data_IF_771682717230
#
_entry.id   IF_771682717230
#
_cell.length_a   1.000
_cell.length_b   1.000
_cell.length_c   1.000
_cell.angle_alpha   90.00
_cell.angle_beta   90.00
_cell.angle_gamma   90.00
#
_symmetry.space_group_name_H-M   'P 1'
#
loop_
_entity.id
_entity.type
_entity.pdbx_description
1 polymer ?
#
# COMPACT_ATOMS: atom_id res chain seq x y z
N UNK A 1 -6.56 -33.32 -38.55
CA UNK A 1 -5.22 -33.03 -37.57
C UNK A 1 -4.96 -31.85 -37.47
N UNK A 2 -5.08 -31.02 -38.61
CA UNK A 2 -4.67 -29.40 -38.50
C UNK A 2 -5.77 -28.91 -37.82
N UNK A 3 -7.08 -29.12 -37.93
CA UNK A 3 -8.02 -28.59 -37.04
C UNK A 3 -7.86 -28.47 -35.29
N UNK A 4 -7.29 -29.53 -35.10
CA UNK A 4 -7.31 -30.07 -33.56
C UNK A 4 -5.89 -29.24 -32.89
N UNK A 5 -5.12 -28.84 -33.73
CA UNK A 5 -4.45 -27.91 -32.86
C UNK A 5 -4.28 -26.33 -32.82
N UNK A 6 -5.19 -25.78 -33.80
CA UNK A 6 -6.08 -24.68 -34.22
C UNK A 6 -7.09 -24.47 -32.85
N UNK A 7 -7.37 -25.46 -32.29
CA UNK A 7 -8.61 -25.41 -31.11
C UNK A 7 -7.60 -25.35 -29.86
N UNK A 8 -6.71 -26.13 -29.84
CA UNK A 8 -5.77 -26.33 -28.86
C UNK A 8 -5.44 -25.26 -28.55
N UNK A 9 -4.30 -24.18 -29.20
CA UNK A 9 -3.78 -23.12 -29.40
C UNK A 9 -5.14 -22.18 -28.93
N UNK A 10 -6.16 -22.05 -29.20
CA UNK A 10 -6.54 -20.54 -28.31
C UNK A 10 -7.40 -20.96 -27.10
N UNK A 11 -7.35 -22.05 -27.00
CA UNK A 11 -8.16 -22.54 -25.47
C UNK A 11 -6.69 -21.96 -24.30
N UNK A 12 -5.56 -22.08 -24.97
CA UNK A 12 -4.28 -21.54 -24.24
C UNK A 12 -4.29 -20.12 -24.08
N UNK A 13 -4.95 -19.39 -25.49
CA UNK A 13 -4.65 -18.07 -25.32
C UNK A 13 -5.92 -17.64 -24.55
N UNK A 14 -7.13 -18.24 -24.72
CA UNK A 14 -8.18 -18.05 -23.14
C UNK A 14 -8.09 -17.99 -21.78
N UNK A 15 -6.67 -19.37 -21.46
CA UNK A 15 -6.48 -19.51 -20.38
C UNK A 15 -5.02 -18.22 -20.03
N UNK A 16 -4.75 -18.08 -20.54
CA UNK A 16 -3.51 -16.99 -20.60
C UNK A 16 -4.34 -15.48 -20.10
N UNK A 17 -5.60 -15.11 -21.05
CA UNK A 17 -6.09 -13.93 -20.81
C UNK A 17 -6.73 -14.26 -19.60
N UNK A 18 -7.04 -15.42 -19.13
CA UNK A 18 -7.63 -15.06 -17.93
C UNK A 18 -6.78 -14.81 -16.42
N UNK A 19 -6.02 -15.72 -16.82
CA UNK A 19 -4.56 -15.59 -15.83
C UNK A 19 -4.36 -14.07 -15.39
N UNK A 20 -4.22 -13.12 -17.06
CA UNK A 20 -4.10 -11.81 -16.56
C UNK A 20 -5.26 -10.73 -16.11
N UNK A 21 -5.98 -11.48 -16.10
CA UNK A 21 -7.14 -11.15 -15.19
C UNK A 21 -7.15 -10.71 -13.37
N UNK A 22 -7.02 -12.16 -13.45
CA UNK A 22 -6.61 -12.00 -12.00
C UNK A 22 -5.37 -11.64 -11.27
N UNK A 23 -4.43 -10.82 -12.19
CA UNK A 23 -3.40 -10.08 -11.77
C UNK A 23 -3.90 -9.11 -11.83
N UNK A 24 -4.29 -8.07 -12.69
CA UNK A 24 -5.24 -7.19 -12.57
C UNK A 24 -5.96 -6.51 -11.26
N UNK A 25 -6.69 -7.71 -10.51
CA UNK A 25 -7.35 -7.11 -9.78
C UNK A 25 -6.45 -6.42 -8.00
N UNK A 26 -4.88 -7.64 -8.49
CA UNK A 26 -3.74 -6.89 -7.83
C UNK A 26 -3.45 -5.39 -7.94
N UNK A 27 -3.75 -5.50 -9.21
CA UNK A 27 -3.07 -4.25 -9.87
C UNK A 27 -4.00 -3.04 -9.68
N UNK A 28 -5.25 -2.77 -8.58
CA UNK A 28 -5.78 -1.28 -8.16
C UNK A 28 -4.57 -0.70 -7.11
N UNK A 29 -3.83 -1.63 -6.73
CA UNK A 29 -2.67 -1.19 -5.99
C UNK A 29 -1.62 -0.65 -6.53
N UNK A 30 -1.58 -0.68 -7.86
CA UNK A 30 -0.37 -0.58 -8.58
C UNK A 30 0.52 0.45 -8.42
N UNK A 31 0.19 1.61 -8.70
CA UNK A 31 0.79 3.02 -8.31
C UNK A 31 0.60 3.01 -6.56
N UNK A 32 0.33 2.15 -6.11
CA UNK A 32 0.55 2.44 -4.44
C UNK A 32 1.37 1.63 -3.82
N UNK A 33 1.92 0.67 -4.63
CA UNK A 33 2.84 -0.19 -4.42
C UNK A 33 4.28 0.27 -4.62
N UNK A 34 4.79 -0.12 -3.99
CA UNK A 34 6.31 1.07 -3.39
C UNK A 34 6.84 1.43 -2.45
N UNK A 35 7.78 1.79 -1.74
CA UNK A 35 7.87 2.79 -0.47
C UNK A 35 7.57 4.52 -0.60
N UNK A 36 6.80 5.28 -0.24
CA UNK A 36 6.44 6.32 0.08
C UNK A 36 7.29 7.13 0.99
N UNK A 37 7.52 8.27 1.00
CA UNK A 37 7.89 9.33 2.13
C UNK A 37 7.46 10.20 2.16
N UNK A 38 6.80 10.54 3.73
CA UNK A 38 6.43 12.02 3.71
C UNK A 38 7.12 13.37 3.55
N UNK A 39 6.35 14.15 2.99
CA UNK A 39 7.08 15.10 2.68
C UNK A 39 7.60 15.98 3.80
N UNK A 40 6.69 16.08 4.92
CA UNK A 40 7.40 17.30 5.73
C UNK A 40 8.42 16.25 6.40
N UNK A 41 9.03 15.34 6.40
CA UNK A 41 9.85 14.91 7.24
C UNK A 41 10.94 14.04 6.22
N UNK A 42 11.78 13.67 6.48
CA UNK A 42 13.02 13.19 5.73
C UNK A 42 13.07 11.70 6.16
N UNK A 43 12.69 11.19 7.45
CA UNK A 43 12.73 9.87 8.42
C UNK A 43 11.37 9.46 8.30
N UNK A 44 10.18 9.70 7.36
CA UNK A 44 9.38 8.41 7.89
C UNK A 44 9.04 8.38 6.50
N UNK A 45 8.85 6.44 6.14
CA UNK A 45 8.36 6.10 5.11
C UNK A 45 6.86 5.24 5.39
N UNK A 46 6.40 5.24 4.49
CA UNK A 46 5.28 4.08 4.34
C UNK A 46 5.30 3.54 3.08
N UNK A 47 5.61 1.88 3.41
CA UNK A 47 5.97 0.86 1.91
C UNK A 47 4.43 0.11 2.01
N UNK A 48 4.12 -0.17 0.49
CA UNK A 48 2.88 -1.09 0.20
C UNK A 48 3.53 -2.10 0.06
N UNK A 49 3.17 -3.55 -0.25
CA UNK A 49 3.36 -5.08 -0.94
C UNK A 49 2.42 -6.04 -1.19
N UNK A 50 1.94 -6.33 -1.86
CA UNK A 50 0.98 -7.22 -1.57
C UNK A 50 0.01 -6.82 -0.80
N UNK A 51 -0.01 -7.31 -0.01
CA UNK A 51 -1.45 -6.62 1.33
C UNK A 51 -1.24 -6.01 2.62
N UNK A 52 0.46 -6.07 2.05
CA UNK A 52 1.19 -5.48 3.76
C UNK A 52 1.23 -4.29 3.57
N UNK A 53 0.78 -3.65 4.57
CA UNK A 53 2.16 -2.14 4.18
C UNK A 53 3.02 -1.80 5.59
N UNK A 54 3.86 -0.78 5.67
CA UNK A 54 4.98 -1.03 6.41
C UNK A 54 5.46 0.17 7.00
N UNK A 55 4.96 0.70 8.20
CA UNK A 55 5.40 1.86 8.31
C UNK A 55 6.77 2.24 9.11
N UNK A 56 7.34 3.27 8.81
CA UNK A 56 9.05 3.15 8.78
C UNK A 56 9.64 4.61 9.53
N UNK A 57 10.68 4.24 10.20
CA UNK A 57 10.99 5.45 11.48
C UNK A 57 12.46 5.24 10.71
N UNK A 58 12.97 6.48 10.51
CA UNK A 58 14.54 6.31 10.22
C UNK A 58 15.23 7.21 10.86
N UNK A 59 16.11 7.05 12.10
CA UNK A 59 16.72 7.77 12.59
C UNK A 59 18.31 8.06 12.51
N UNK A 60 19.26 8.69 12.00
CA UNK A 60 20.52 8.90 11.98
C UNK A 60 21.26 7.53 11.57
N UNK A 61 20.04 7.21 9.90
CA UNK A 61 20.57 6.22 8.86
C UNK A 61 20.15 4.84 9.47
N UNK A 62 20.07 4.44 10.88
CA UNK A 62 19.36 3.38 11.09
C UNK A 62 18.05 3.41 11.46
N UNK A 63 17.19 2.19 11.42
CA UNK A 63 15.75 1.66 11.48
C UNK A 63 15.64 1.71 12.85
N UNK A 64 14.88 2.90 13.22
CA UNK A 64 14.37 3.36 14.69
C UNK A 64 13.25 2.15 15.25
N UNK A 65 11.98 2.36 13.99
CA UNK A 65 10.87 1.54 13.74
C UNK A 65 10.17 1.21 12.88
N UNK A 66 9.83 -0.47 12.86
CA UNK A 66 9.16 -0.28 11.79
C UNK A 66 7.71 -1.54 12.12
N UNK A 67 6.96 -0.89 12.18
CA UNK A 67 5.25 -1.52 12.05
C UNK A 67 4.61 -1.81 10.98
N UNK A 68 4.12 -2.73 11.18
CA UNK A 68 3.38 -4.09 10.16
C UNK A 68 1.49 -3.93 10.30
N UNK A 69 1.12 -3.92 8.72
CA UNK A 69 -0.25 -3.71 8.89
C UNK A 69 -0.66 -4.13 7.18
N UNK A 70 -2.17 -4.57 7.91
CA UNK A 70 -2.86 -5.26 6.41
C UNK A 70 -3.05 -3.98 5.41
N UNK A 71 -3.11 -4.20 3.99
CA UNK A 71 -4.00 -2.50 3.94
C UNK A 71 -5.11 -3.05 2.82
N UNK A 72 -6.34 -2.29 2.47
CA UNK A 72 -7.13 -2.53 1.16
C UNK A 72 -7.23 -1.11 0.60
N UNK A 73 -7.06 -1.37 -0.51
CA UNK A 73 -6.79 -0.16 -1.53
C UNK A 73 -8.43 -0.63 -2.99
N UNK A 74 -9.55 0.08 -2.51
CA UNK A 74 -10.49 0.21 -3.38
C UNK A 74 -10.91 1.80 -3.82
N UNK A 75 -10.69 2.02 -4.56
CA UNK A 75 -10.90 3.01 -5.85
C UNK A 75 -10.02 3.87 -4.76
N UNK A 76 -11.01 5.05 -4.47
CA UNK A 76 -10.08 6.51 -4.20
C UNK A 76 -9.90 5.82 -2.01
N UNK A 77 -10.47 4.65 -1.72
CA UNK A 77 -10.27 4.78 -0.52
C UNK A 77 -9.10 3.73 0.41
N UNK A 78 -8.61 4.14 1.39
CA UNK A 78 -7.27 3.43 1.81
C UNK A 78 -7.53 2.66 2.96
N UNK A 79 -7.51 1.41 3.33
CA UNK A 79 -8.13 1.16 4.90
C UNK A 79 -6.26 0.55 5.06
N UNK A 80 -6.13 0.50 6.61
CA UNK A 80 -4.43 0.07 7.43
C UNK A 80 -5.11 -0.26 8.11
N UNK A 81 -4.80 -1.50 8.50
CA UNK A 81 -5.16 -2.01 9.76
C UNK A 81 -3.83 -2.69 10.66
N UNK A 82 -3.19 -1.56 11.30
CA UNK A 82 -1.89 -1.96 12.08
C UNK A 82 -1.77 -2.83 13.00
N UNK A 83 -0.44 -3.78 13.19
CA UNK A 83 -0.47 -4.67 14.53
C UNK A 83 0.94 -4.72 15.12
N UNK A 84 0.77 -5.05 16.18
CA UNK A 84 2.41 -4.73 16.75
C UNK A 84 2.48 -6.29 17.06
N UNK A 85 3.74 -6.58 17.24
CA UNK A 85 4.64 -7.47 17.06
C UNK A 85 5.18 -7.55 18.59
N UNK A 86 5.58 -6.47 19.12
CA UNK A 86 6.20 -6.90 20.21
C UNK A 86 6.22 -5.62 21.13
N UNK A 87 5.65 -4.14 20.88
CA UNK A 87 5.39 -3.04 21.73
C UNK A 87 4.44 -2.09 21.17
N UNK A 88 3.06 -3.16 21.62
CA UNK A 88 1.73 -2.30 21.10
C UNK A 88 2.16 -0.81 21.53
N UNK A 89 2.28 -0.38 22.51
CA UNK A 89 1.79 0.81 22.87
C UNK A 89 2.69 2.16 22.63
N UNK A 90 4.46 2.04 22.33
CA UNK A 90 5.19 2.35 20.77
C UNK A 90 4.58 2.30 19.72
N UNK A 91 4.23 1.26 19.03
CA UNK A 91 3.95 0.96 17.86
C UNK A 91 2.44 2.00 17.20
N UNK A 92 1.55 2.19 18.49
CA UNK A 92 0.38 2.75 18.48
C UNK A 92 1.26 4.45 18.78
N UNK A 93 1.83 4.84 19.50
CA UNK A 93 2.11 6.01 19.65
C UNK A 93 2.71 6.60 18.33
N UNK A 94 3.71 5.70 17.30
CA UNK A 94 4.47 6.50 16.19
C UNK A 94 3.73 6.25 15.01
N UNK A 95 2.41 5.61 14.70
CA UNK A 95 1.42 5.53 13.92
C UNK A 95 0.63 6.79 14.29
N UNK A 96 -0.19 6.50 15.20
CA UNK A 96 -1.25 7.72 15.44
C UNK A 96 -0.48 9.11 15.93
N UNK A 97 0.68 9.51 16.73
CA UNK A 97 1.02 10.39 16.91
C UNK A 97 2.27 11.33 15.92
N UNK A 98 3.03 9.99 15.46
CA UNK A 98 4.09 10.29 14.60
C UNK A 98 3.89 10.38 12.65
N UNK A 99 3.11 9.61 12.31
CA UNK A 99 2.30 9.47 10.93
C UNK A 99 0.93 10.69 11.19
N UNK A 100 0.24 10.43 12.40
CA UNK A 100 -1.08 11.18 11.85
C UNK A 100 -2.28 9.93 12.06
N UNK A 101 -1.83 9.00 11.86
CA UNK A 101 -3.39 7.88 11.44
C UNK A 101 -3.58 7.38 12.37
N UNK A 102 -5.52 7.70 12.60
CA UNK A 102 -5.70 7.13 13.87
C UNK A 102 -6.87 6.34 13.43
N UNK A 103 -7.90 5.81 13.80
CA UNK A 103 -6.99 4.51 15.01
C UNK A 103 -5.83 3.76 14.67
N UNK A 104 -4.75 3.26 15.00
CA UNK A 104 -3.84 2.01 14.62
C UNK A 104 -4.06 1.04 14.37
N UNK A 105 -5.45 0.36 14.63
CA UNK A 105 -6.23 -0.78 14.10
C UNK A 105 -7.14 -0.73 13.21
N UNK A 106 -7.17 0.65 12.63
CA UNK A 106 -8.72 0.74 11.71
C UNK A 106 -8.07 2.29 11.14
N UNK A 107 -7.22 2.24 10.04
CA UNK A 107 -6.95 3.13 9.65
C UNK A 107 -7.90 3.65 8.13
N UNK A 108 -9.02 4.18 8.39
CA UNK A 108 -9.57 4.69 6.86
C UNK A 108 -9.20 6.19 6.18
N UNK A 109 -8.97 5.81 5.08
CA UNK A 109 -8.74 7.45 4.44
C UNK A 109 -8.49 7.54 3.07
N UNK A 110 -8.67 8.76 2.95
CA UNK A 110 -9.41 8.82 1.45
C UNK A 110 -8.00 9.56 0.31
N UNK A 111 -7.91 8.47 -0.61
CA UNK A 111 -6.93 9.01 -1.75
C UNK A 111 -7.40 10.65 -2.39
N UNK A 112 -6.45 11.12 -2.24
CA UNK A 112 -6.68 13.04 -3.27
C UNK A 112 -5.89 12.49 -4.58
N UNK A 113 -4.93 11.60 -4.62
CA UNK A 113 -3.91 11.85 -5.74
C UNK A 113 -2.84 10.45 -5.18
N UNK A 114 -2.95 9.90 -6.68
CA UNK A 114 -2.06 8.73 -6.70
C UNK A 114 -1.79 8.65 -8.05
N UNK A 115 -0.44 8.95 -8.35
CA UNK A 115 0.36 9.25 -9.30
C UNK A 115 1.68 7.89 -8.94
N UNK A 116 2.68 7.88 -9.72
CA UNK A 116 3.93 7.10 -9.90
C UNK A 116 4.92 7.92 -9.21
N UNK A 117 4.50 9.33 -8.75
CA UNK A 117 5.52 9.79 -8.27
C UNK A 117 5.45 10.70 -6.54
N UNK A 118 3.49 10.37 -6.54
CA UNK A 118 2.90 11.87 -5.51
C UNK A 118 1.66 10.92 -4.92
N UNK A 119 1.61 10.51 -3.93
CA UNK A 119 0.52 10.21 -2.90
C UNK A 119 -0.18 11.34 -2.22
N UNK A 120 -1.46 11.75 -2.31
CA UNK A 120 -1.62 12.45 -1.03
C UNK A 120 -3.62 11.79 -0.62
N UNK A 121 -3.07 11.89 0.60
CA UNK A 121 -4.35 11.34 1.69
C UNK A 121 -5.32 12.32 2.22
N UNK A 122 -6.34 12.11 2.85
CA UNK A 122 -7.30 12.81 3.13
C UNK A 122 -7.81 12.27 4.45
N UNK A 123 -8.19 12.67 5.64
CA UNK A 123 -9.53 12.48 6.03
C UNK A 123 -9.37 13.35 7.63
N UNK A 124 -11.34 14.24 7.49
CA UNK A 124 -11.26 14.84 8.50
C UNK A 124 -10.94 15.90 8.04
N UNK A 125 -10.16 16.44 7.11
CA UNK A 125 -9.55 17.47 6.76
C UNK A 125 -8.54 18.01 7.01
N UNK A 126 -7.80 17.10 7.43
CA UNK A 126 -6.41 16.59 7.49
C UNK A 126 -5.85 16.21 6.23
N UNK A 127 -4.38 16.43 5.39
CA UNK A 127 -4.19 15.72 4.44
C UNK A 127 -2.34 15.30 4.78
N UNK A 128 -2.26 14.03 4.21
CA UNK A 128 -0.74 13.54 4.08
C UNK A 128 -0.24 13.56 2.81
N UNK A 129 1.12 14.02 2.62
CA UNK A 129 1.67 14.23 1.53
C UNK A 129 2.93 13.20 1.47
N UNK A 130 3.06 12.49 0.34
CA UNK A 130 3.77 11.64 0.36
C UNK A 130 4.36 11.69 -0.97
N UNK A 131 5.53 11.35 -1.48
CA UNK A 131 6.21 11.39 -2.96
C UNK A 131 6.98 10.05 -2.83
N UNK A 132 7.18 9.00 -4.24
CA UNK A 132 7.91 8.21 -4.03
C UNK A 132 9.40 8.27 -3.97
N UNK A 133 9.97 6.87 -2.79
CA UNK A 133 10.97 7.16 -2.61
C UNK A 133 11.81 6.06 -3.74
#
# INVERSE_FOLDING_TARGET
MVRFYKYLTIGCWLLTIGFFSSCQEGSEAGNLVGQWRMADTDNRYVAFSGAVSVFRVVNNGFMDSQIYGNFQHQGDSLFIQCYSIKEEREDTIAVEEGFGFKPFNNIRVKIEILNGDILVLSKDGQKWNFRKY
#
